data_IF_319602295878
#
_entry.id   IF_319602295878
#
_cell.length_a   1.000
_cell.length_b   1.000
_cell.length_c   1.000
_cell.angle_alpha   90.00
_cell.angle_beta   90.00
_cell.angle_gamma   90.00
#
_symmetry.space_group_name_H-M   'P 1'
#
loop_
_entity.id
_entity.type
_entity.pdbx_description
1 polymer ?
#
# COMPACT_ATOMS: atom_id res chain seq x y z
N UNK A 1 25.34 -44.95 -2.89
CA UNK A 1 24.20 -45.98 -2.03
C UNK A 1 25.26 -46.01 -0.75
N UNK A 2 24.10 -45.20 0.16
CA UNK A 2 24.03 -44.91 1.33
C UNK A 2 22.57 -45.14 2.15
N UNK A 3 22.77 -45.89 2.56
CA UNK A 3 21.16 -45.88 3.29
C UNK A 3 21.22 -45.17 5.11
N UNK A 4 20.08 -44.59 5.08
CA UNK A 4 19.87 -43.96 6.47
C UNK A 4 19.21 -42.84 6.56
N UNK A 5 18.02 -43.02 6.96
CA UNK A 5 17.14 -44.24 7.79
C UNK A 5 16.55 -42.48 8.59
N UNK A 6 16.11 -41.73 8.63
CA UNK A 6 15.32 -40.87 9.76
C UNK A 6 13.94 -41.11 10.23
N UNK A 7 13.89 -41.49 11.33
CA UNK A 7 12.85 -42.11 11.97
C UNK A 7 11.17 -41.43 11.58
N UNK A 8 10.33 -42.36 11.14
CA UNK A 8 8.86 -42.30 11.59
C UNK A 8 8.66 -41.53 13.31
N UNK A 9 8.11 -40.74 13.44
CA UNK A 9 7.53 -39.73 14.37
C UNK A 9 6.08 -39.04 14.05
N UNK A 10 5.24 -40.33 14.00
CA UNK A 10 3.47 -40.01 14.25
C UNK A 10 3.26 -39.43 15.71
N UNK A 11 2.98 -37.96 15.94
CA UNK A 11 2.10 -37.56 16.75
C UNK A 11 0.83 -37.00 16.44
N UNK A 12 0.13 -38.17 16.60
CA UNK A 12 -0.93 -37.76 16.25
C UNK A 12 -1.86 -36.61 17.45
N UNK A 13 -2.32 -35.50 17.26
CA UNK A 13 -3.10 -34.94 17.86
C UNK A 13 -4.21 -34.70 17.49
N UNK A 14 -5.00 -35.39 17.94
CA UNK A 14 -6.91 -35.05 17.76
C UNK A 14 -7.10 -34.15 18.96
N UNK A 15 -7.29 -32.80 18.35
CA UNK A 15 -7.74 -31.86 19.03
C UNK A 15 -9.09 -31.53 18.41
N UNK A 16 -10.31 -32.06 18.86
CA UNK A 16 -11.50 -32.28 18.50
C UNK A 16 -12.27 -30.56 19.87
N UNK A 17 -13.53 -30.46 19.08
CA UNK A 17 -14.04 -29.64 19.79
C UNK A 17 -13.38 -27.92 19.69
N UNK A 18 -14.49 -26.80 20.05
CA UNK A 18 -15.97 -26.57 19.78
C UNK A 18 -16.20 -24.94 19.38
N UNK A 19 -16.56 -24.39 18.65
CA UNK A 19 -17.92 -23.35 18.50
C UNK A 19 -16.98 -22.35 19.06
N UNK A 20 -16.94 -20.85 17.90
CA UNK A 20 -17.56 -19.92 17.80
C UNK A 20 -17.15 -18.67 16.95
N UNK A 21 -18.80 -18.73 16.08
CA UNK A 21 -19.04 -17.90 15.54
C UNK A 21 -18.90 -16.39 16.64
N UNK A 22 -17.77 -15.85 16.50
CA UNK A 22 -17.42 -14.41 17.52
C UNK A 22 -16.45 -13.90 17.06
N UNK A 23 -16.72 -13.11 15.84
CA UNK A 23 -16.07 -11.56 15.99
C UNK A 23 -16.29 -11.24 16.86
N UNK A 24 -15.31 -11.23 17.35
CA UNK A 24 -14.78 -10.59 19.00
C UNK A 24 -14.66 -9.20 18.09
N UNK A 25 -15.55 -8.18 18.08
CA UNK A 25 -15.95 -7.00 18.38
C UNK A 25 -15.56 -6.85 19.85
N UNK A 26 -14.35 -6.34 20.22
CA UNK A 26 -14.08 -6.05 21.55
C UNK A 26 -14.53 -4.62 21.31
N UNK A 27 -15.27 -4.88 22.44
CA UNK A 27 -15.59 -3.36 22.94
C UNK A 27 -14.67 -2.29 23.67
N UNK A 28 -13.63 -2.64 22.57
CA UNK A 28 -12.98 -1.48 22.34
C UNK A 28 -13.86 -0.44 21.59
N UNK A 29 -14.18 0.38 22.84
CA UNK A 29 -14.91 1.82 22.61
C UNK A 29 -14.61 2.36 21.06
N UNK A 30 -14.87 2.00 19.81
CA UNK A 30 -14.87 2.68 18.70
C UNK A 30 -15.36 4.03 18.93
N UNK A 31 -14.20 5.15 18.73
CA UNK A 31 -14.41 6.65 19.05
C UNK A 31 -15.63 7.10 18.30
N UNK A 32 -16.60 7.46 19.17
CA UNK A 32 -17.57 8.01 18.49
C UNK A 32 -17.52 8.98 17.16
N UNK A 33 -17.70 8.60 16.31
CA UNK A 33 -17.68 9.55 15.33
C UNK A 33 -16.58 9.07 13.98
N UNK A 34 -15.96 7.95 14.84
CA UNK A 34 -15.35 6.73 13.22
C UNK A 34 -16.00 6.11 12.55
N UNK A 35 -15.65 6.40 11.05
CA UNK A 35 -15.81 4.87 9.92
C UNK A 35 -16.08 3.83 10.63
N UNK A 36 -17.68 3.38 10.31
CA UNK A 36 -18.06 2.22 11.18
C UNK A 36 -18.45 2.36 12.05
N UNK A 37 -18.76 3.29 13.03
CA UNK A 37 -18.82 3.38 14.47
C UNK A 37 -20.45 4.41 14.67
N UNK A 38 -20.93 4.10 15.55
CA UNK A 38 -21.80 4.42 15.84
C UNK A 38 -22.23 6.05 15.95
N UNK A 39 -22.97 6.93 15.44
CA UNK A 39 -23.30 8.21 15.45
C UNK A 39 -23.63 8.64 16.93
N UNK A 40 -22.94 10.00 17.39
CA UNK A 40 -23.14 11.06 18.50
C UNK A 40 -25.36 10.96 18.50
N UNK A 41 -25.38 10.87 19.65
CA UNK A 41 -27.05 11.36 20.47
C UNK A 41 -27.17 12.36 19.57
N UNK A 42 -26.65 12.78 19.00
CA UNK A 42 -27.27 14.15 18.37
C UNK A 42 -27.28 13.80 16.70
N UNK A 43 -26.80 12.42 16.37
CA UNK A 43 -26.75 11.93 14.60
C UNK A 43 -25.46 12.98 13.71
N UNK A 44 -24.83 12.85 14.82
CA UNK A 44 -23.32 13.64 14.12
C UNK A 44 -22.08 12.77 14.06
N UNK A 45 -20.99 12.69 12.76
CA UNK A 45 -19.86 12.13 12.87
C UNK A 45 -18.87 13.01 12.79
N UNK A 46 -17.67 12.54 12.75
CA UNK A 46 -16.44 13.36 12.54
C UNK A 46 -16.54 14.00 10.66
N UNK A 47 -15.77 15.21 10.47
CA UNK A 47 -15.86 16.09 9.31
C UNK A 47 -15.42 15.16 8.60
N UNK A 48 -16.35 14.94 7.56
CA UNK A 48 -16.55 13.99 6.10
C UNK A 48 -17.58 12.83 6.26
N UNK A 49 -17.47 12.33 7.32
CA UNK A 49 -18.55 11.62 7.40
C UNK A 49 -20.13 11.74 7.49
N UNK A 50 -21.27 10.53 7.01
CA UNK A 50 -22.50 11.40 7.35
C UNK A 50 -22.94 10.13 8.42
N UNK A 51 -24.00 10.21 9.21
CA UNK A 51 -24.82 9.29 9.74
C UNK A 51 -26.18 8.81 9.17
N UNK A 52 -25.94 7.53 8.64
CA UNK A 52 -26.61 6.73 7.95
C UNK A 52 -26.82 5.78 8.97
N UNK A 53 -28.40 4.89 8.77
CA UNK A 53 -29.24 4.16 9.54
C UNK A 53 -28.37 3.93 11.06
N UNK A 54 -27.98 5.16 12.03
CA UNK A 54 -27.05 5.02 13.32
C UNK A 54 -25.27 4.61 13.26
N UNK A 55 -24.99 4.95 12.01
CA UNK A 55 -23.52 4.26 11.48
C UNK A 55 -22.70 5.31 10.81
N UNK A 56 -21.92 5.41 11.53
CA UNK A 56 -21.04 7.02 10.35
C UNK A 56 -20.41 6.39 9.07
N UNK A 57 -20.95 6.40 8.03
CA UNK A 57 -20.36 6.01 6.44
C UNK A 57 -19.57 7.12 5.74
N UNK A 58 -18.67 6.91 5.13
CA UNK A 58 -18.26 8.04 3.77
C UNK A 58 -19.24 9.13 3.78
N UNK A 59 -19.34 10.44 3.90
CA UNK A 59 -19.99 10.91 3.55
C UNK A 59 -19.65 11.31 2.42
N UNK A 60 -20.15 10.61 1.14
CA UNK A 60 -20.38 10.66 -0.50
C UNK A 60 -20.01 11.69 -0.40
N UNK A 61 -19.05 12.57 -1.41
CA UNK A 61 -18.89 13.86 -1.50
C UNK A 61 -20.23 14.31 -2.09
N UNK A 62 -20.15 15.49 -0.59
CA UNK A 62 -21.10 16.35 -0.85
C UNK A 62 -20.20 17.77 -1.57
N UNK A 63 -19.98 17.78 -3.26
CA UNK A 63 -20.29 18.24 -4.48
C UNK A 63 -20.63 19.23 -3.81
N UNK A 64 -20.41 20.29 -3.03
CA UNK A 64 -20.71 21.35 -2.67
C UNK A 64 -21.09 22.04 -4.23
N UNK A 65 -21.73 22.50 -4.61
CA UNK A 65 -22.60 22.78 -5.59
C UNK A 65 -22.80 24.78 -5.62
N UNK A 66 -21.67 25.09 -4.98
CA UNK A 66 -21.18 26.50 -4.47
C UNK A 66 -21.93 27.45 -5.78
N UNK A 67 -22.85 27.95 -5.70
CA UNK A 67 -23.79 28.48 -6.36
C UNK A 67 -24.17 29.87 -5.78
N UNK A 68 -22.98 30.37 -5.19
CA UNK A 68 -23.19 31.88 -4.66
C UNK A 68 -22.72 32.65 -5.50
N UNK A 69 -23.28 32.95 -6.88
CA UNK A 69 -22.51 34.22 -7.48
C UNK A 69 -23.14 35.36 -6.54
N UNK A 70 -22.18 36.23 -6.10
CA UNK A 70 -22.23 37.79 -5.81
C UNK A 70 -20.64 38.24 -5.58
N UNK A 71 -20.03 38.86 -6.80
CA UNK A 71 -18.52 39.61 -6.58
C UNK A 71 -17.94 40.16 -7.74
N UNK A 72 -18.63 41.12 -8.78
CA UNK A 72 -17.38 41.41 -9.67
C UNK A 72 -16.36 42.19 -8.88
N UNK A 73 -15.33 41.53 -8.75
CA UNK A 73 -13.87 41.95 -8.02
C UNK A 73 -12.29 41.48 -8.82
N UNK A 74 -12.23 42.53 -10.12
CA UNK A 74 -11.10 42.93 -10.51
C UNK A 74 -10.37 42.92 -9.58
N UNK A 75 -9.65 41.71 -9.26
CA UNK A 75 -8.49 41.13 -8.16
C UNK A 75 -7.26 40.64 -9.38
N UNK A 76 -6.61 40.89 -9.68
CA UNK A 76 -5.05 41.20 -10.44
C UNK A 76 -3.92 41.06 -8.98
N UNK A 77 -3.75 39.36 -8.38
CA UNK A 77 -3.26 38.89 -7.33
C UNK A 77 -3.00 37.84 -7.24
N UNK A 78 -1.87 37.43 -8.22
CA UNK A 78 -0.87 36.72 -8.06
C UNK A 78 -0.34 36.54 -6.60
N UNK A 79 -0.84 35.20 -6.16
CA UNK A 79 -0.39 34.76 -4.80
C UNK A 79 -1.05 33.34 -4.35
N UNK A 80 -0.47 32.28 -4.94
CA UNK A 80 -0.63 31.02 -5.20
C UNK A 80 0.37 30.59 -4.34
N UNK A 81 0.19 30.60 -3.01
CA UNK A 81 1.28 30.07 -2.04
C UNK A 81 0.80 29.15 -0.95
N UNK A 82 -0.02 28.41 -1.19
CA UNK A 82 -0.66 26.95 -1.09
C UNK A 82 -0.93 25.65 -1.64
N UNK A 83 0.42 25.23 -1.78
CA UNK A 83 0.60 23.59 -2.48
C UNK A 83 0.21 22.39 -1.32
N UNK A 84 -1.07 23.21 -0.78
CA UNK A 84 -1.93 22.28 -0.11
C UNK A 84 -2.38 20.93 -0.97
N UNK A 85 -1.03 20.14 -1.35
CA UNK A 85 -1.66 18.98 -2.52
C UNK A 85 -2.31 17.91 -1.64
N UNK A 86 -3.82 17.90 -1.64
CA UNK A 86 -4.56 17.35 -0.68
C UNK A 86 -5.26 16.18 -2.20
N UNK A 87 -4.39 16.02 -3.28
CA UNK A 87 -5.57 15.35 -4.51
C UNK A 87 -6.30 15.55 -4.85
N UNK A 88 -5.82 17.13 -6.02
CA UNK A 88 -6.66 17.41 -7.08
C UNK A 88 -6.89 16.93 -8.23
N UNK A 89 -6.23 15.37 -8.17
CA UNK A 89 -6.40 14.26 -9.30
C UNK A 89 -5.84 14.91 -10.46
N UNK A 90 -5.10 16.10 -10.80
CA UNK A 90 -3.58 16.57 -11.78
C UNK A 90 -2.76 15.20 -12.57
N UNK A 91 -3.07 14.08 -11.98
CA UNK A 91 -2.17 12.95 -12.72
C UNK A 91 -0.75 12.47 -12.80
N UNK A 92 -0.34 13.31 -11.63
CA UNK A 92 0.32 13.23 -10.78
C UNK A 92 0.80 11.91 -10.74
N UNK A 93 1.14 11.49 -11.38
CA UNK A 93 1.45 9.44 -11.33
C UNK A 93 2.91 9.27 -10.28
N UNK A 94 3.60 10.16 -9.82
CA UNK A 94 4.28 9.62 -8.73
C UNK A 94 3.59 9.18 -7.49
N UNK A 95 4.29 8.19 -7.21
CA UNK A 95 4.23 7.64 -5.78
C UNK A 95 5.47 7.36 -4.71
N UNK A 96 4.70 6.87 -3.99
CA UNK A 96 5.71 6.43 -2.73
C UNK A 96 5.55 5.14 -2.51
N UNK A 97 6.86 4.06 -2.61
CA UNK A 97 6.56 3.21 -2.98
C UNK A 97 6.18 2.33 -1.55
N UNK A 98 6.66 2.99 -0.44
CA UNK A 98 6.18 2.52 0.95
C UNK A 98 4.60 2.80 1.35
N UNK A 99 4.36 3.71 0.55
CA UNK A 99 2.94 4.33 0.99
C UNK A 99 1.86 4.00 0.52
N UNK A 100 1.61 3.17 -0.57
CA UNK A 100 0.76 2.56 -1.59
C UNK A 100 -0.13 3.63 -1.98
N UNK A 101 0.57 4.84 -2.14
CA UNK A 101 -0.89 6.13 -2.40
C UNK A 101 -1.27 6.00 -3.92
N UNK A 102 -1.50 5.17 -4.06
CA UNK A 102 -1.76 4.97 -5.88
C UNK A 102 -2.98 5.36 -5.93
N UNK A 103 -3.84 6.34 -7.12
CA UNK A 103 -5.18 6.58 -7.10
C UNK A 103 -5.98 5.60 -7.57
N UNK A 104 -5.55 4.92 -8.50
CA UNK A 104 -6.49 3.87 -9.04
C UNK A 104 -6.23 2.50 -8.31
N UNK A 105 -7.63 2.09 -8.22
CA UNK A 105 -7.31 0.65 -7.23
C UNK A 105 -6.66 -0.52 -7.99
N UNK A 106 -6.27 -1.36 -7.64
CA UNK A 106 -4.98 -2.54 -8.14
C UNK A 106 -3.75 -2.06 -8.93
N UNK A 107 -3.66 -0.65 -8.56
CA UNK A 107 -2.33 -0.07 -9.31
C UNK A 107 -1.40 0.45 -8.13
N UNK A 108 -0.15 -0.35 -8.20
CA UNK A 108 0.96 -0.14 -7.28
C UNK A 108 2.16 1.08 -7.80
N UNK A 109 2.28 1.54 -6.84
CA UNK A 109 4.16 2.11 -7.15
C UNK A 109 5.19 1.64 -7.46
N UNK A 110 5.89 1.05 -9.00
CA UNK A 110 6.53 1.04 -9.73
C UNK A 110 8.02 1.62 -9.87
N UNK A 111 8.88 0.87 -9.69
CA UNK A 111 9.74 1.97 -10.50
C UNK A 111 10.29 1.73 -11.82
N UNK A 112 10.02 3.11 -12.49
CA UNK A 112 10.09 3.11 -13.91
C UNK A 112 11.42 3.03 -14.65
N UNK A 113 12.81 3.22 -13.78
CA UNK A 113 14.06 3.68 -14.08
C UNK A 113 14.14 5.13 -13.32
N UNK A 114 13.66 5.62 -13.77
CA UNK A 114 13.41 7.47 -13.32
C UNK A 114 13.16 8.32 -12.09
N UNK A 115 12.04 7.15 -12.02
CA UNK A 115 10.78 7.97 -10.94
C UNK A 115 10.01 6.55 -10.82
N UNK A 116 9.61 6.75 -9.50
CA UNK A 116 8.41 6.22 -8.95
C UNK A 116 7.06 6.35 -9.93
N UNK A 117 5.98 5.05 -10.33
CA UNK A 117 5.17 5.65 -10.77
C UNK A 117 3.76 4.33 -10.43
N UNK A 118 2.53 5.19 -10.50
CA UNK A 118 1.62 4.14 -10.62
C UNK A 118 1.37 3.37 -11.68
N UNK A 119 1.64 2.11 -11.83
CA UNK A 119 1.39 1.17 -12.51
C UNK A 119 0.45 -0.01 -12.15
N UNK A 120 -0.61 -0.91 -13.03
CA UNK A 120 -1.37 -1.80 -12.43
C UNK A 120 -0.11 -2.99 -12.36
N UNK A 121 -0.27 -3.69 -10.72
CA UNK A 121 0.35 -4.56 -10.40
C UNK A 121 -0.37 -5.54 -10.28
N UNK A 122 -0.38 -6.76 -10.86
CA UNK A 122 -0.80 -7.74 -10.90
C UNK A 122 0.38 -9.08 -10.84
N UNK A 123 1.30 -9.01 -10.61
CA UNK A 123 2.28 -10.29 -10.36
C UNK A 123 3.09 -9.92 -8.86
N UNK A 124 2.96 -11.24 -8.33
CA UNK A 124 3.29 -11.67 -7.16
C UNK A 124 4.69 -11.41 -7.14
N UNK A 125 5.45 -11.17 -5.63
CA UNK A 125 6.52 -10.83 -5.61
C UNK A 125 7.03 -12.58 -5.40
N UNK A 126 8.52 -12.47 -6.06
CA UNK A 126 8.89 -13.76 -6.89
C UNK A 126 8.71 -14.37 -8.31
N UNK A 127 7.36 -13.94 -8.73
CA UNK A 127 6.80 -14.47 -10.00
C UNK A 127 7.97 -13.84 -10.87
N UNK A 128 7.87 -14.42 -12.56
CA UNK A 128 8.61 -13.54 -13.15
C UNK A 128 7.88 -12.62 -13.88
N UNK A 129 8.64 -11.70 -14.25
CA UNK A 129 7.88 -10.10 -14.73
C UNK A 129 8.81 -10.12 -16.29
N UNK A 130 7.88 -9.15 -16.89
CA UNK A 130 9.09 -8.19 -18.10
C UNK A 130 9.56 -7.23 -17.36
N UNK A 131 10.84 -6.46 -18.14
CA UNK A 131 11.61 -5.52 -17.43
C UNK A 131 10.95 -4.20 -18.17
N UNK A 132 10.28 -4.72 -19.90
CA UNK A 132 9.67 -3.83 -20.32
C UNK A 132 8.35 -2.81 -19.90
N UNK A 133 7.83 -3.85 -18.92
CA UNK A 133 6.43 -3.76 -18.43
C UNK A 133 6.39 -4.00 -16.73
N UNK A 134 7.16 -3.82 -15.80
CA UNK A 134 7.13 -4.38 -14.71
C UNK A 134 5.59 -3.93 -13.47
N UNK A 135 4.72 -5.11 -13.69
CA UNK A 135 3.86 -5.11 -12.94
C UNK A 135 3.63 -5.74 -11.86
N UNK A 136 4.75 -6.03 -11.26
CA UNK A 136 5.36 -6.17 -9.79
C UNK A 136 4.38 -6.03 -8.54
N UNK A 137 3.74 -6.24 -7.88
CA UNK A 137 2.83 -5.97 -6.65
C UNK A 137 4.07 -5.13 -5.47
N UNK A 138 3.62 -3.97 -5.51
CA UNK A 138 4.29 -3.30 -4.67
C UNK A 138 6.37 -3.51 -4.73
N UNK A 139 6.36 -3.37 -6.12
CA UNK A 139 7.85 -3.71 -6.17
C UNK A 139 8.52 -3.07 -7.79
N UNK A 140 9.55 -3.96 -7.94
CA UNK A 140 10.16 -3.89 -9.57
C UNK A 140 10.75 -5.18 -9.92
N UNK A 141 11.12 -5.06 -11.50
CA UNK A 141 11.21 -6.09 -12.03
C UNK A 141 13.12 -6.78 -12.13
N UNK A 142 13.20 -7.09 -10.97
CA UNK A 142 14.68 -7.27 -10.64
C UNK A 142 15.38 -8.81 -11.64
N UNK A 143 16.37 -8.33 -12.39
CA UNK A 143 17.67 -9.52 -12.84
C UNK A 143 17.70 -10.81 -12.07
N UNK A 144 18.05 -11.98 -12.32
CA UNK A 144 18.04 -13.32 -11.51
C UNK A 144 19.54 -13.40 -10.96
N UNK A 145 20.24 -12.28 -11.19
CA UNK A 145 21.49 -12.63 -10.73
C UNK A 145 21.36 -11.68 -9.13
N UNK A 146 20.32 -11.20 -8.88
CA UNK A 146 20.08 -10.44 -7.61
C UNK A 146 18.94 -10.94 -6.31
N UNK A 147 18.34 -12.34 -6.93
CA UNK A 147 17.22 -13.10 -6.71
C UNK A 147 17.55 -14.88 -6.52
N UNK A 148 17.73 -15.12 -5.54
CA UNK A 148 18.29 -16.84 -5.42
C UNK A 148 17.15 -17.40 -5.83
N UNK A 149 15.44 -17.03 -5.95
CA UNK A 149 14.63 -17.55 -5.83
C UNK A 149 13.41 -17.39 -7.34
N UNK A 150 14.41 -16.63 -8.55
CA UNK A 150 13.84 -16.55 -9.23
C UNK A 150 13.89 -17.50 -10.52
N UNK A 151 12.87 -17.91 -11.15
CA UNK A 151 12.63 -19.17 -11.74
C UNK A 151 13.57 -18.56 -13.62
N UNK A 152 13.13 -17.31 -13.74
CA UNK A 152 13.38 -16.57 -15.10
C UNK A 152 13.89 -15.45 -14.97
N UNK A 153 14.74 -15.08 -15.96
CA UNK A 153 15.45 -14.09 -16.15
C UNK A 153 15.07 -12.85 -15.29
N UNK A 154 14.07 -12.51 -14.86
CA UNK A 154 13.59 -11.30 -14.14
C UNK A 154 12.53 -11.78 -13.13
N UNK A 155 12.16 -11.12 -12.15
CA UNK A 155 11.56 -11.27 -10.77
C UNK A 155 10.97 -10.40 -10.36
N UNK A 156 9.98 -10.75 -9.60
CA UNK A 156 9.40 -9.39 -8.80
C UNK A 156 10.00 -9.18 -7.51
N UNK A 157 11.15 -8.12 -7.22
CA UNK A 157 11.38 -7.85 -5.77
C UNK A 157 10.34 -6.95 -5.20
N UNK A 158 10.59 -6.73 -3.90
CA UNK A 158 9.92 -6.18 -3.19
C UNK A 158 10.75 -4.30 -2.98
N UNK A 159 10.39 -3.40 -2.28
CA UNK A 159 10.58 -2.38 -1.91
C UNK A 159 10.84 -2.50 -0.34
N UNK A 160 11.96 -1.49 0.23
CA UNK A 160 12.02 -1.94 2.07
C UNK A 160 12.15 -0.81 2.43
N UNK A 161 12.25 -0.57 4.06
CA UNK A 161 12.60 0.67 4.54
C UNK A 161 14.27 0.26 5.06
N UNK A 162 14.82 1.56 4.61
CA UNK A 162 16.21 1.32 4.72
C UNK A 162 16.75 1.38 6.68
N UNK A 163 15.52 2.70 6.78
CA UNK A 163 15.48 2.54 8.55
C UNK A 163 15.07 1.16 9.38
N UNK A 164 14.31 0.23 8.85
CA UNK A 164 13.67 -0.74 9.24
C UNK A 164 13.91 -1.52 8.39
N UNK A 165 14.99 -2.30 7.51
CA UNK A 165 15.39 -3.35 7.14
C UNK A 165 14.64 -4.83 6.95
N UNK A 166 13.02 -4.46 6.66
CA UNK A 166 12.47 -5.75 6.83
C UNK A 166 12.23 -6.17 5.19
N UNK A 167 12.13 -7.13 4.86
CA UNK A 167 11.93 -7.77 3.70
C UNK A 167 11.07 -9.13 4.02
N UNK A 168 9.79 -8.56 2.90
CA UNK A 168 8.78 -10.10 2.96
C UNK A 168 9.42 -11.23 2.74
N UNK A 169 9.99 -11.22 1.57
CA UNK A 169 10.61 -12.59 0.67
C UNK A 169 12.07 -13.22 1.48
N UNK A 170 11.81 -14.31 2.06
CA UNK A 170 13.12 -14.96 2.64
C UNK A 170 14.24 -15.21 2.06
N UNK A 171 15.42 -15.09 2.75
CA UNK A 171 16.68 -14.69 1.73
C UNK A 171 16.72 -13.58 1.30
N UNK A 172 15.89 -12.72 1.43
CA UNK A 172 16.41 -11.41 1.43
C UNK A 172 16.86 -9.96 2.09
N UNK A 173 17.96 -9.23 1.81
CA UNK A 173 18.18 -8.35 2.54
C UNK A 173 17.93 -6.59 2.07
N UNK A 174 17.27 -6.36 2.95
CA UNK A 174 17.42 -4.59 2.62
C UNK A 174 18.54 -4.14 1.51
N UNK A 175 19.13 -3.81 0.83
CA UNK A 175 20.18 -2.89 0.09
C UNK A 175 19.26 -1.71 -0.60
N UNK A 176 20.53 -0.49 -0.28
CA UNK A 176 20.10 0.55 -0.90
C UNK A 176 20.65 0.29 -2.62
N UNK A 177 19.64 0.67 -3.65
CA UNK A 177 19.70 0.17 -4.42
C UNK A 177 19.44 1.07 -6.02
N UNK A 178 18.77 2.45 -5.31
CA UNK A 178 18.05 3.35 -6.21
C UNK A 178 19.57 4.58 -6.46
N UNK A 179 19.78 4.84 -7.30
CA UNK A 179 20.74 5.65 -7.52
C UNK A 179 20.42 7.05 -6.55
N UNK A 180 21.51 7.87 -6.52
CA UNK A 180 21.45 9.35 -6.04
C UNK A 180 20.92 10.33 -6.63
N UNK A 181 19.99 10.66 -6.19
CA UNK A 181 18.57 11.44 -6.92
C UNK A 181 17.09 11.14 -7.03
N UNK A 182 16.91 9.98 -6.74
CA UNK A 182 15.84 9.00 -6.26
C UNK A 182 15.09 9.81 -5.24
N UNK A 183 13.91 10.54 -5.55
CA UNK A 183 13.82 11.54 -4.44
C UNK A 183 12.89 10.85 -3.26
N UNK A 184 13.02 9.80 -3.07
CA UNK A 184 12.28 9.08 -2.19
C UNK A 184 14.01 8.64 -1.24
N UNK A 185 13.71 9.10 0.12
CA UNK A 185 14.81 9.20 1.07
C UNK A 185 14.69 8.15 1.83
N UNK A 186 15.35 7.14 2.48
CA UNK A 186 15.56 5.61 3.05
C UNK A 186 14.42 4.42 2.66
N UNK A 187 14.13 4.59 1.03
CA UNK A 187 13.61 3.37 0.02
C UNK A 187 14.96 2.93 -0.19
N UNK A 188 15.58 0.97 -0.11
CA UNK A 188 15.87 0.11 -0.28
C UNK A 188 15.26 -0.90 -1.38
N UNK A 189 15.75 -2.08 -2.11
CA UNK A 189 15.27 -3.00 -2.55
C UNK A 189 15.47 -4.33 -1.23
N UNK A 190 14.57 -5.56 -1.34
CA UNK A 190 14.79 -6.89 -0.78
C UNK A 190 15.50 -7.39 -2.19
N UNK A 191 16.56 -7.47 -1.90
CA UNK A 191 17.64 -8.27 -2.86
C UNK A 191 18.44 -9.49 -2.09
N UNK A 192 19.00 -10.75 -2.64
CA UNK A 192 19.36 -12.01 -1.97
C UNK A 192 20.63 -11.44 -1.44
N UNK A 193 21.12 -11.56 -0.32
CA UNK A 193 22.34 -11.06 0.26
C UNK A 193 23.49 -12.07 -0.09
N UNK A 194 24.76 -11.31 -0.07
CA UNK A 194 26.02 -12.23 -0.69
C UNK A 194 26.27 -13.23 0.23
#
# INVERSE_FOLDING_TARGET
>A
MLLGGCLLGVVLGCGESSNDEGVDFETGACPISTEGCACTSSGECDPGLVCDAQVCVAGGDTTGDGDGDTGDGDGDGDGDTGDGDTGDGDGDMSCHPLMVDCPTVGTTCTWDGAMFTCLPGIIALGDSCDPATPQCISGFCAPMGMLFDCPSNYCCAGFCNLDSPTCSQAGTQCVEYFPDGATTPNVGACLSGP
#
